data_IF_233640898668
#
_entry.id   IF_233640898668
#
_cell.length_a   1.000
_cell.length_b   1.000
_cell.length_c   1.000
_cell.angle_alpha   90.00
_cell.angle_beta   90.00
_cell.angle_gamma   90.00
#
_symmetry.space_group_name_H-M   'P 1'
#
loop_
_entity.id
_entity.type
_entity.pdbx_description
1 polymer ?
#
# COMPACT_ATOMS: atom_id res chain seq x y z
N UNK A 1 -4.53 19.56 25.65
CA UNK A 1 -3.10 19.04 25.49
C UNK A 1 -3.33 19.21 24.06
N UNK A 2 -2.33 19.00 22.93
CA UNK A 2 -2.12 19.37 21.52
C UNK A 2 -1.45 17.82 20.88
N UNK A 3 -2.32 17.21 20.35
CA UNK A 3 -1.99 16.06 19.58
C UNK A 3 -0.88 16.33 18.63
N UNK A 4 0.14 15.66 19.08
CA UNK A 4 1.00 15.59 17.31
C UNK A 4 -0.19 15.12 16.03
N UNK A 5 0.60 16.33 14.96
CA UNK A 5 -0.38 15.83 13.98
C UNK A 5 0.31 14.15 13.81
N UNK A 6 -0.35 13.41 13.12
CA UNK A 6 -0.05 12.26 12.44
C UNK A 6 0.96 12.45 11.48
N UNK A 7 1.73 11.38 11.41
CA UNK A 7 2.98 11.51 10.32
C UNK A 7 2.38 11.04 9.14
N UNK A 8 1.28 10.23 9.02
CA UNK A 8 1.01 9.80 7.69
C UNK A 8 -0.41 10.03 7.68
N UNK A 9 -1.37 10.57 6.79
CA UNK A 9 -3.26 10.27 6.75
C UNK A 9 -3.28 9.54 6.10
N UNK A 10 -4.89 8.69 6.37
CA UNK A 10 -5.12 7.75 5.86
C UNK A 10 -5.25 7.85 4.41
N UNK A 11 -5.89 9.28 4.07
CA UNK A 11 -5.91 9.62 2.56
C UNK A 11 -4.68 9.34 2.02
N UNK A 12 -3.53 9.26 2.54
CA UNK A 12 -2.21 9.38 1.77
C UNK A 12 -1.55 7.94 1.34
N UNK A 13 -2.09 6.83 2.67
CA UNK A 13 -1.94 5.60 2.31
C UNK A 13 -3.23 4.72 1.26
N UNK A 14 -4.12 5.92 0.93
CA UNK A 14 -5.06 5.34 -0.21
C UNK A 14 -4.27 5.79 -1.36
N UNK A 15 -4.21 6.50 -1.37
CA UNK A 15 -3.08 7.11 -2.77
C UNK A 15 -1.98 6.30 -3.29
N UNK A 16 -0.82 5.90 -2.09
CA UNK A 16 -0.21 4.80 -2.20
C UNK A 16 -0.70 3.57 -3.06
N UNK A 17 -1.64 3.25 -2.35
CA UNK A 17 -2.32 1.92 -2.63
C UNK A 17 -3.19 1.87 -3.59
N UNK A 18 -3.61 3.03 -4.49
CA UNK A 18 -4.13 3.33 -5.81
C UNK A 18 -2.98 2.96 -6.74
N UNK A 19 -1.93 3.85 -6.55
CA UNK A 19 -0.69 3.82 -7.44
C UNK A 19 -0.04 2.38 -7.53
N UNK A 20 0.74 2.37 -6.50
CA UNK A 20 0.71 0.57 -6.10
C UNK A 20 -0.08 -0.61 -7.25
N UNK A 21 -1.19 -0.39 -7.21
CA UNK A 21 -2.50 -1.04 -7.99
C UNK A 21 -1.74 -0.77 -9.49
N UNK A 22 -1.97 0.05 -9.96
CA UNK A 22 -2.09 1.11 -11.09
C UNK A 22 -0.62 0.42 -11.34
N UNK A 23 0.71 0.44 -10.61
CA UNK A 23 1.78 0.36 -11.26
C UNK A 23 2.08 -1.62 -11.15
N UNK A 24 0.96 -2.33 -10.91
CA UNK A 24 1.22 -3.51 -10.96
C UNK A 24 1.72 -4.17 -9.64
N UNK A 25 1.87 -3.77 -8.69
CA UNK A 25 2.96 -4.09 -7.76
C UNK A 25 1.14 -4.59 -6.53
N UNK A 26 0.71 -5.92 -6.50
CA UNK A 26 0.35 -6.70 -5.60
C UNK A 26 0.68 -6.75 -3.86
N UNK A 27 1.84 -6.55 -3.60
CA UNK A 27 2.10 -6.41 -2.39
C UNK A 27 3.23 -5.79 -2.36
N UNK A 28 3.06 -4.67 -1.33
CA UNK A 28 3.75 -3.60 -1.02
C UNK A 28 3.65 -3.30 0.58
N UNK A 29 5.08 -2.59 1.26
CA UNK A 29 4.73 -2.23 2.70
C UNK A 29 5.10 -0.86 2.54
N UNK A 30 4.35 0.02 3.37
CA UNK A 30 4.70 1.40 4.05
C UNK A 30 5.24 1.58 5.37
N UNK A 31 6.64 2.10 5.37
CA UNK A 31 7.35 2.05 6.83
C UNK A 31 7.65 4.06 7.01
N UNK A 32 7.14 4.41 8.09
CA UNK A 32 7.07 5.74 8.23
C UNK A 32 8.04 6.17 9.80
N UNK A 33 9.39 6.50 9.33
CA UNK A 33 10.32 6.71 10.57
C UNK A 33 9.90 7.74 11.62
N UNK A 34 10.33 8.21 12.57
CA UNK A 34 10.09 9.34 13.56
C UNK A 34 10.05 10.93 13.24
N UNK A 35 10.73 10.62 12.15
CA UNK A 35 10.93 11.99 11.25
C UNK A 35 10.33 12.53 10.49
N UNK A 36 9.22 11.41 10.20
CA UNK A 36 8.16 11.55 9.31
C UNK A 36 8.89 11.44 7.29
N UNK A 37 9.69 10.62 7.13
CA UNK A 37 10.46 10.22 5.89
C UNK A 37 9.38 9.02 5.96
N UNK A 38 8.76 8.54 4.86
CA UNK A 38 7.87 7.87 4.08
C UNK A 38 8.53 6.56 2.78
N UNK A 39 8.64 5.77 3.63
CA UNK A 39 9.58 4.80 2.81
C UNK A 39 8.29 4.18 1.93
N UNK A 40 8.48 3.16 0.67
CA UNK A 40 7.68 2.26 0.15
C UNK A 40 8.33 1.11 0.03
N UNK A 41 8.22 -0.09 0.03
CA UNK A 41 8.93 -1.11 -0.49
C UNK A 41 7.58 -2.03 -0.87
N UNK A 42 7.78 -2.48 -2.45
CA UNK A 42 7.20 -2.70 -3.20
C UNK A 42 7.98 -4.33 -3.47
N UNK A 43 7.77 -5.23 -3.39
CA UNK A 43 7.74 -6.58 -3.50
C UNK A 43 7.31 -6.81 -5.36
N UNK A 44 8.11 -7.54 -6.36
CA UNK A 44 7.77 -8.02 -7.65
C UNK A 44 7.04 -9.24 -7.04
N UNK A 45 5.98 -9.30 -7.39
CA UNK A 45 5.38 -10.79 -7.34
C UNK A 45 5.37 -11.11 -9.12
N UNK A 46 5.88 -12.25 -10.09
CA UNK A 46 6.39 -12.75 -10.79
C UNK A 46 4.49 -13.38 -11.09
N UNK A 47 4.02 -12.56 -12.37
CA UNK A 47 2.28 -13.00 -12.31
C UNK A 47 2.15 -14.47 -12.67
N UNK A 48 3.12 -15.37 -12.90
CA UNK A 48 2.90 -16.73 -12.59
C UNK A 48 2.06 -17.59 -11.91
N UNK A 49 2.16 -16.81 -10.64
CA UNK A 49 1.12 -17.77 -9.51
C UNK A 49 0.18 -16.55 -8.46
N UNK A 50 -0.28 -15.59 -9.47
CA UNK A 50 -1.63 -15.01 -9.49
C UNK A 50 -2.80 -16.20 -8.90
N UNK A 51 -2.93 -16.50 -8.08
CA UNK A 51 -4.33 -17.06 -7.89
C UNK A 51 -5.56 -16.65 -8.26
N UNK A 52 -6.86 -17.20 -8.52
CA UNK A 52 -7.85 -16.45 -9.37
C UNK A 52 -8.76 -15.20 -8.62
N UNK A 53 -9.05 -14.22 -8.81
CA UNK A 53 -9.39 -13.14 -8.11
C UNK A 53 -10.77 -13.71 -7.12
N UNK A 54 -10.26 -12.68 -6.38
CA UNK A 54 -11.32 -12.81 -4.97
C UNK A 54 -12.76 -12.59 -5.38
N UNK A 55 -12.67 -11.77 -5.96
CA UNK A 55 -14.44 -11.12 -6.58
C UNK A 55 -14.81 -12.18 -7.63
N UNK A 56 -14.18 -13.48 -7.95
CA UNK A 56 -15.03 -14.47 -9.17
C UNK A 56 -15.30 -15.35 -8.30
N UNK A 57 -14.85 -15.42 -6.66
CA UNK A 57 -14.55 -16.20 -6.19
C UNK A 57 -16.10 -16.53 -5.43
N UNK A 58 -16.60 -15.53 -5.45
CA UNK A 58 -17.65 -15.35 -4.70
C UNK A 58 -19.31 -15.12 -5.82
N UNK A 59 -19.22 -15.66 -6.87
CA UNK A 59 -20.42 -16.06 -7.98
C UNK A 59 -21.32 -17.42 -7.28
#
# INVERSE_FOLDING_TARGET
MAHPRAALKQSDLTRYAKAMRAAGYSEWRVEIEPSGKCIIIAGKVEESTAGPDPDELLK
#
